data_IF_069457267889
#
_entry.id   IF_069457267889
#
_cell.length_a   1.000
_cell.length_b   1.000
_cell.length_c   1.000
_cell.angle_alpha   90.00
_cell.angle_beta   90.00
_cell.angle_gamma   90.00
#
_symmetry.space_group_name_H-M   'P 1'
#
loop_
_entity.id
_entity.type
_entity.pdbx_description
1 polymer ?
#
# COMPACT_ATOMS: atom_id res chain seq x y z
N UNK A 1 -15.72 28.17 25.95
CA UNK A 1 -17.49 28.03 25.80
C UNK A 1 -17.46 26.17 25.69
N UNK A 2 -18.33 25.40 26.16
CA UNK A 2 -18.74 24.68 26.41
C UNK A 2 -19.08 23.67 25.72
N UNK A 3 -18.00 22.48 24.88
CA UNK A 3 -18.54 21.50 23.74
C UNK A 3 -19.36 21.03 24.28
N UNK A 4 -20.94 21.63 23.50
CA UNK A 4 -21.77 20.50 24.05
C UNK A 4 -22.02 19.19 23.63
N UNK A 5 -21.37 18.35 23.62
CA UNK A 5 -21.26 16.72 23.35
C UNK A 5 -22.55 16.02 23.08
N UNK A 6 -23.11 16.22 21.52
CA UNK A 6 -24.64 16.01 21.03
C UNK A 6 -24.98 14.96 21.66
N UNK A 7 -24.19 13.48 22.24
CA UNK A 7 -25.20 12.45 22.74
C UNK A 7 -24.68 12.50 24.03
N UNK A 8 -24.83 11.63 24.43
CA UNK A 8 -24.95 10.88 26.16
C UNK A 8 -23.51 9.28 25.71
N UNK A 9 -23.00 9.22 26.82
CA UNK A 9 -22.13 8.15 26.72
C UNK A 9 -23.18 7.10 26.87
N UNK A 10 -22.68 5.75 26.71
CA UNK A 10 -23.76 4.65 26.77
C UNK A 10 -23.30 3.84 27.83
N UNK A 11 -23.55 3.34 29.18
CA UNK A 11 -23.17 2.36 29.61
C UNK A 11 -22.63 0.43 29.16
N UNK A 12 -21.11 0.15 29.78
CA UNK A 12 -21.45 -1.22 29.55
C UNK A 12 -21.77 -2.20 29.95
N UNK A 13 -22.57 -2.58 29.44
CA UNK A 13 -23.54 -3.70 30.11
C UNK A 13 -23.31 -5.25 30.16
N UNK A 14 -22.00 -5.81 29.53
CA UNK A 14 -21.50 -6.85 29.84
C UNK A 14 -20.21 -6.93 31.01
N UNK A 15 -20.50 -8.05 31.82
CA UNK A 15 -19.29 -8.70 32.24
C UNK A 15 -18.22 -9.53 31.84
N UNK A 16 -16.99 -9.25 31.38
CA UNK A 16 -15.99 -9.79 30.75
C UNK A 16 -15.45 -10.96 31.67
N UNK A 17 -16.08 -10.85 32.74
CA UNK A 17 -15.32 -12.18 33.97
C UNK A 17 -16.23 -13.43 33.53
N UNK A 18 -17.36 -13.61 33.05
CA UNK A 18 -17.97 -14.26 32.73
C UNK A 18 -17.41 -15.52 31.54
N UNK A 19 -17.68 -16.62 32.06
CA UNK A 19 -16.53 -17.36 31.70
C UNK A 19 -17.03 -17.35 30.10
N UNK A 20 -17.87 -17.46 29.09
CA UNK A 20 -17.93 -17.27 27.87
C UNK A 20 -17.17 -16.34 27.35
N UNK A 21 -16.72 -14.93 28.05
CA UNK A 21 -16.33 -14.14 27.23
C UNK A 21 -14.55 -14.40 27.37
N UNK A 22 -13.99 -15.11 28.62
CA UNK A 22 -12.91 -15.45 28.55
C UNK A 22 -12.58 -16.64 27.61
N UNK A 23 -13.09 -17.59 27.89
CA UNK A 23 -13.13 -18.26 26.47
C UNK A 23 -13.33 -18.05 24.95
N UNK A 24 -13.97 -16.96 24.78
CA UNK A 24 -13.75 -16.20 22.87
C UNK A 24 -12.29 -15.37 23.04
N UNK A 25 -12.23 -15.17 24.25
CA UNK A 25 -10.91 -13.95 23.97
C UNK A 25 -9.40 -15.52 24.19
N UNK A 26 -9.83 -17.05 24.81
CA UNK A 26 -8.68 -17.79 24.58
C UNK A 26 -8.34 -17.76 23.02
N UNK A 27 -9.73 -18.24 22.41
CA UNK A 27 -9.91 -18.40 20.52
C UNK A 27 -9.92 -17.81 19.84
N UNK A 28 -9.68 -16.77 20.25
CA UNK A 28 -9.28 -15.61 19.26
C UNK A 28 -7.41 -15.54 19.13
N UNK A 29 -7.30 -15.66 20.56
CA UNK A 29 -5.59 -15.51 20.44
C UNK A 29 -5.06 -16.31 19.65
N UNK A 30 -5.31 -17.67 19.74
CA UNK A 30 -4.29 -18.81 18.99
C UNK A 30 -5.11 -18.00 17.47
N UNK A 31 -6.44 -17.58 16.84
CA UNK A 31 -6.23 -17.05 15.49
C UNK A 31 -5.74 -16.03 15.36
N UNK A 32 -5.10 -14.75 16.07
CA UNK A 32 -4.60 -13.73 15.90
C UNK A 32 -2.69 -14.01 16.37
N UNK A 33 -2.00 -15.10 17.09
CA UNK A 33 -1.06 -15.34 16.68
C UNK A 33 -0.64 -16.49 15.57
N UNK A 34 -1.60 -16.93 15.19
CA UNK A 34 -1.46 -17.31 13.28
C UNK A 34 -1.27 -16.40 12.71
N UNK A 35 -1.95 -15.25 12.51
CA UNK A 35 -1.81 -14.38 11.66
C UNK A 35 -0.41 -13.66 11.71
N UNK A 36 -0.05 -13.42 12.89
CA UNK A 36 1.31 -12.53 13.32
C UNK A 36 2.27 -14.21 12.88
N UNK A 37 2.48 -14.69 12.87
CA UNK A 37 3.24 -15.97 12.51
C UNK A 37 3.01 -16.01 11.07
N UNK A 38 1.81 -15.63 10.81
CA UNK A 38 1.99 -15.55 8.43
C UNK A 38 2.59 -14.25 8.62
N UNK A 39 2.59 -13.15 9.14
CA UNK A 39 2.68 -12.20 9.02
C UNK A 39 4.32 -11.71 9.15
N UNK A 40 5.32 -12.49 10.25
CA UNK A 40 6.58 -12.37 9.85
C UNK A 40 6.85 -13.14 8.70
N UNK A 41 6.16 -14.03 7.96
CA UNK A 41 7.17 -14.95 7.06
C UNK A 41 6.87 -14.27 5.43
N UNK A 42 5.98 -13.20 5.16
CA UNK A 42 5.97 -12.65 4.35
C UNK A 42 6.73 -10.84 4.24
N UNK A 43 7.39 -10.78 5.10
CA UNK A 43 7.53 -9.26 5.26
C UNK A 43 9.26 -8.78 5.26
N UNK A 44 9.86 -9.54 4.44
CA UNK A 44 11.88 -9.14 4.43
C UNK A 44 11.95 -8.28 3.66
N UNK A 45 11.73 -8.42 2.66
CA UNK A 45 12.99 -7.23 1.93
C UNK A 45 11.86 -6.02 0.98
N UNK A 46 11.23 -5.75 0.63
CA UNK A 46 10.77 -4.67 0.08
C UNK A 46 10.07 -3.93 1.16
N UNK A 47 9.93 -4.35 2.31
CA UNK A 47 9.16 -3.21 3.52
C UNK A 47 10.55 -1.66 3.65
N UNK A 48 11.48 -2.25 3.58
CA UNK A 48 12.92 -1.62 4.13
C UNK A 48 12.55 -0.08 3.18
N UNK A 49 12.62 -0.36 1.55
CA UNK A 49 12.22 1.03 0.70
C UNK A 49 11.25 1.62 1.34
N UNK A 50 10.15 1.25 1.14
CA UNK A 50 8.99 1.83 1.94
C UNK A 50 8.68 2.80 2.99
N UNK A 51 9.60 2.24 4.06
CA UNK A 51 9.92 2.92 5.38
C UNK A 51 11.36 3.36 5.34
N UNK A 52 11.75 3.34 4.39
CA UNK A 52 12.79 4.97 4.31
C UNK A 52 12.45 6.10 3.69
N UNK A 53 11.39 5.48 2.55
CA UNK A 53 10.79 6.58 1.87
C UNK A 53 9.62 7.10 2.99
N UNK A 54 9.18 6.95 4.16
CA UNK A 54 8.10 7.41 4.77
C UNK A 54 8.52 8.83 5.71
N UNK A 55 7.59 9.28 6.32
CA UNK A 55 8.47 10.27 7.09
C UNK A 55 8.55 9.88 8.75
N UNK A 56 9.91 9.96 9.18
CA UNK A 56 10.07 9.51 10.45
C UNK A 56 8.01 9.35 11.37
N UNK A 57 8.56 8.21 12.14
CA UNK A 57 7.46 7.64 13.42
C UNK A 57 5.94 7.85 12.14
N UNK A 58 5.72 7.86 11.17
CA UNK A 58 4.62 7.73 10.24
C UNK A 58 4.06 6.36 10.61
N UNK A 59 3.05 6.11 10.87
CA UNK A 59 1.99 4.90 10.66
C UNK A 59 2.09 4.30 8.94
N UNK A 60 2.23 3.28 8.87
CA UNK A 60 2.02 2.86 7.41
C UNK A 60 0.34 2.09 7.83
N UNK A 61 -0.09 2.10 6.89
CA UNK A 61 -1.87 1.44 6.44
C UNK A 61 -1.26 0.41 5.18
N UNK A 62 -0.62 -0.85 5.82
CA UNK A 62 -0.53 -1.88 4.77
C UNK A 62 -1.66 -2.71 4.38
N UNK A 63 -1.43 -3.00 3.09
CA UNK A 63 -2.94 -3.11 2.23
C UNK A 63 -2.41 -4.21 1.25
N UNK A 64 -3.24 -5.56 1.45
CA UNK A 64 -3.11 -6.91 0.78
C UNK A 64 -1.86 -7.72 1.57
N UNK A 65 -1.34 -7.16 2.48
CA UNK A 65 -0.10 -8.29 3.56
C UNK A 65 -0.22 -9.38 3.05
N UNK A 66 -1.31 -10.15 2.79
CA UNK A 66 -1.55 -11.87 2.71
C UNK A 66 -2.12 -11.99 1.50
N UNK A 67 -2.43 -10.89 0.60
CA UNK A 67 -2.40 -11.44 -0.81
C UNK A 67 -1.20 -12.83 -1.62
N UNK A 68 -2.02 -13.49 -2.10
CA UNK A 68 -1.15 -14.87 -2.47
C UNK A 68 -0.68 -15.68 -1.25
N UNK A 69 -0.56 -15.84 0.03
CA UNK A 69 -0.42 -16.68 1.49
C UNK A 69 -1.09 -17.77 0.75
N UNK A 70 -0.22 -18.69 1.10
CA UNK A 70 -0.35 -20.11 0.71
C UNK A 70 -0.73 -20.40 -0.30
N UNK A 71 -1.11 -19.55 -1.53
CA UNK A 71 -1.87 -19.61 -2.87
C UNK A 71 -0.72 -20.52 -3.61
N UNK A 72 -0.96 -21.95 -4.42
CA UNK A 72 0.23 -22.23 -5.16
C UNK A 72 0.35 -21.54 -6.83
N UNK A 73 -0.37 -21.00 -6.68
CA UNK A 73 0.18 -20.08 -8.21
C UNK A 73 0.54 -18.95 -8.06
N UNK A 74 0.92 -18.41 -6.83
CA UNK A 74 0.98 -16.72 -6.46
C UNK A 74 2.47 -16.75 -5.51
N UNK A 75 2.80 -16.03 -5.10
CA UNK A 75 3.98 -15.48 -3.93
C UNK A 75 3.02 -14.57 -3.02
N UNK A 76 3.69 -14.87 -1.36
CA UNK A 76 2.95 -14.05 -0.70
C UNK A 76 3.60 -12.06 -1.13
N UNK A 77 2.32 -11.45 -0.85
CA UNK A 77 1.96 -10.76 -1.05
C UNK A 77 1.94 -10.33 -2.12
N UNK A 78 1.35 -11.20 -3.03
CA UNK A 78 1.52 -10.94 -4.86
C UNK A 78 2.80 -10.28 -5.21
N UNK A 79 3.74 -10.58 -5.28
CA UNK A 79 4.85 -9.56 -5.49
C UNK A 79 5.07 -8.22 -5.16
N UNK A 80 4.16 -7.54 -4.57
CA UNK A 80 3.82 -6.15 -4.00
C UNK A 80 3.62 -5.75 -2.73
N UNK A 81 4.57 -4.78 -2.66
CA UNK A 81 3.73 -4.43 -1.00
C UNK A 81 3.27 -2.81 -1.30
N UNK A 82 1.64 -2.87 -0.92
CA UNK A 82 1.28 -1.36 -0.97
C UNK A 82 0.70 -1.08 0.53
N UNK A 83 0.66 0.81 0.50
CA UNK A 83 0.40 0.99 1.78
C UNK A 83 0.14 2.30 1.75
N UNK A 84 -0.35 2.88 2.70
CA UNK A 84 -1.05 4.34 2.54
C UNK A 84 0.04 4.69 3.82
N UNK A 85 0.82 6.14 3.52
CA UNK A 85 1.69 6.00 4.60
C UNK A 85 1.78 7.99 4.41
N UNK A 86 2.62 8.83 5.07
CA UNK A 86 3.28 10.01 5.07
C UNK A 86 4.53 9.72 4.46
N UNK A 87 4.55 10.84 3.39
CA UNK A 87 5.83 11.03 2.54
C UNK A 87 5.91 12.73 2.70
N UNK A 88 6.80 13.70 3.00
CA UNK A 88 7.20 14.82 3.26
C UNK A 88 5.77 15.56 4.08
N UNK A 89 5.44 15.10 4.44
CA UNK A 89 4.08 15.80 5.19
C UNK A 89 2.75 15.13 4.40
N UNK A 90 2.64 14.51 3.54
CA UNK A 90 1.78 14.33 2.40
C UNK A 90 0.80 13.06 2.69
N UNK A 91 -0.12 12.45 2.82
CA UNK A 91 -0.77 10.90 2.48
C UNK A 91 -0.77 10.36 0.99
N UNK A 92 0.56 9.67 1.23
CA UNK A 92 0.58 8.83 -0.14
C UNK A 92 0.50 7.13 -0.51
N UNK A 93 -0.39 7.00 -1.64
CA UNK A 93 -0.42 5.19 -2.01
C UNK A 93 1.28 4.81 -2.03
N UNK A 94 1.27 3.83 -1.57
CA UNK A 94 2.94 3.75 -1.62
C UNK A 94 2.54 2.30 -2.21
N UNK A 95 3.63 1.81 -3.76
CA UNK A 95 3.69 0.27 -3.94
C UNK A 95 5.10 -0.05 -4.51
N UNK A 96 5.54 -1.06 -3.91
CA UNK A 96 7.03 -1.21 -4.02
C UNK A 96 6.88 -3.15 -4.61
N UNK A 97 7.30 -3.27 -5.56
CA UNK A 97 7.76 -4.80 -6.01
C UNK A 97 8.89 -5.41 -5.50
N UNK A 98 8.34 -6.57 -5.60
CA UNK A 98 9.33 -7.60 -4.54
C UNK A 98 10.28 -7.75 -5.60
N UNK A 99 11.75 -7.39 -5.90
CA UNK A 99 12.46 -8.33 -7.09
C UNK A 99 13.00 -9.61 -6.49
N UNK A 100 13.07 -10.55 -5.33
CA UNK A 100 13.44 -11.90 -5.33
C UNK A 100 12.21 -12.25 -5.58
N UNK A 101 11.04 -11.59 -5.67
CA UNK A 101 9.24 -13.05 -6.02
C UNK A 101 9.69 -12.62 -7.47
N UNK A 102 9.87 -13.95 -7.92
CA UNK A 102 9.96 -13.88 -9.50
C UNK A 102 9.98 -12.44 -10.58
N UNK A 103 11.22 -11.80 -10.16
CA UNK A 103 11.68 -10.98 -10.72
C UNK A 103 10.63 -9.52 -10.13
N UNK A 104 9.82 -9.61 -9.54
CA UNK A 104 9.39 -8.61 -9.73
C UNK A 104 8.24 -8.39 -10.68
N UNK A 105 8.18 -9.43 -11.27
CA UNK A 105 6.56 -9.74 -11.77
C UNK A 105 5.29 -9.64 -11.23
N UNK A 106 4.51 -8.89 -11.99
CA UNK A 106 2.80 -9.33 -11.87
C UNK A 106 2.33 -10.77 -12.39
N UNK A 107 1.86 -10.95 -11.21
CA UNK A 107 0.88 -12.12 -11.36
C UNK A 107 -0.59 -11.90 -11.26
N UNK A 108 -1.60 -12.90 -11.36
CA UNK A 108 -3.42 -12.86 -11.14
C UNK A 108 -3.90 -12.34 -10.05
N UNK A 109 -2.54 -12.31 -8.64
CA UNK A 109 -3.07 -11.47 -7.50
C UNK A 109 -2.69 -10.19 -7.32
N UNK A 110 -1.58 -10.23 -7.83
CA UNK A 110 -0.62 -8.81 -7.83
C UNK A 110 -2.52 -7.41 -7.84
N UNK A 111 -3.14 -7.65 -8.84
CA UNK A 111 -3.71 -6.59 -9.57
C UNK A 111 -4.94 -6.92 -8.76
N UNK A 112 -5.18 -7.61 -7.74
CA UNK A 112 -6.69 -7.92 -6.70
C UNK A 112 -6.10 -7.25 -5.40
N UNK A 113 -5.03 -7.33 -4.77
CA UNK A 113 -4.08 -6.16 -4.13
C UNK A 113 -4.59 -4.91 -3.18
N UNK A 114 -5.04 -4.23 -4.26
CA UNK A 114 -5.14 -2.87 -4.53
C UNK A 114 -6.61 -2.64 -4.31
N UNK A 115 -6.99 -1.78 -3.74
CA UNK A 115 -8.03 -1.03 -3.55
C UNK A 115 -8.93 -1.09 -4.30
N UNK A 116 -10.29 -0.95 -4.92
CA UNK A 116 -11.21 -1.65 -5.91
C UNK A 116 -11.22 -0.22 -6.66
N UNK A 117 -10.12 -0.12 -7.51
CA UNK A 117 -10.02 0.70 -9.04
C UNK A 117 -8.71 -0.86 -9.88
N UNK A 118 -8.35 -1.65 -9.29
CA UNK A 118 -7.41 -2.63 -10.00
C UNK A 118 -7.84 -3.93 -9.71
N UNK A 119 -8.12 -4.33 -11.74
CA UNK A 119 -7.70 -5.18 -11.80
C UNK A 119 -8.24 -6.79 -11.05
N UNK A 120 -9.78 -7.01 -12.36
CA UNK A 120 -9.90 -8.51 -11.69
C UNK A 120 -9.43 -9.97 -12.31
N UNK A 121 -8.12 -9.38 -12.40
CA UNK A 121 -7.07 -10.67 -13.37
C UNK A 121 -6.49 -10.72 -14.01
N UNK A 122 -5.10 -11.00 -13.96
CA UNK A 122 -4.03 -11.00 -15.27
C UNK A 122 -4.42 -11.11 -16.48
N UNK A 123 -5.44 -11.10 -17.39
CA UNK A 123 -5.36 -11.26 -18.94
C UNK A 123 -4.91 -10.09 -19.82
N UNK A 124 -3.44 -9.99 -20.50
CA UNK A 124 -3.34 -8.77 -21.38
C UNK A 124 -4.19 -7.68 -21.19
N UNK A 125 -5.69 -7.36 -21.62
CA UNK A 125 -6.66 -6.58 -22.43
C UNK A 125 -6.89 -6.11 -20.73
N UNK A 126 -6.66 -6.65 -19.21
CA UNK A 126 -6.98 -6.55 -17.77
C UNK A 126 -6.09 -5.60 -17.44
N UNK A 127 -5.11 -5.81 -17.81
CA UNK A 127 -3.58 -5.45 -17.43
C UNK A 127 -3.43 -4.35 -17.65
N UNK A 128 -3.82 -3.49 -19.17
CA UNK A 128 -3.74 -2.21 -19.35
C UNK A 128 -4.87 -1.12 -18.49
N UNK A 129 -5.83 -2.01 -17.59
CA UNK A 129 -6.45 -0.75 -16.41
C UNK A 129 -5.72 -0.07 -15.68
N UNK A 130 -4.64 -0.76 -15.21
CA UNK A 130 -3.15 -0.14 -14.56
C UNK A 130 -3.40 1.23 -15.03
N UNK A 131 -2.59 1.16 -16.37
CA UNK A 131 -2.58 2.55 -17.60
C UNK A 131 -3.77 3.61 -17.49
N UNK A 132 -4.98 2.86 -17.53
CA UNK A 132 -6.21 3.67 -17.66
C UNK A 132 -6.20 4.43 -16.35
N UNK A 133 -6.07 3.95 -15.30
CA UNK A 133 -6.09 4.14 -13.82
C UNK A 133 -5.19 5.28 -13.86
N UNK A 134 -4.01 4.94 -14.33
CA UNK A 134 -2.70 6.13 -13.86
C UNK A 134 -3.34 7.55 -14.57
N UNK A 135 -3.66 7.03 -15.67
CA UNK A 135 -3.80 8.24 -16.40
C UNK A 135 -5.00 8.94 -16.25
N UNK A 136 -5.84 8.59 -15.70
CA UNK A 136 -7.63 9.12 -14.92
C UNK A 136 -7.28 9.38 -13.31
N UNK A 137 -5.61 8.80 -13.32
CA UNK A 137 -5.62 10.02 -11.34
C UNK A 137 -4.91 11.30 -11.66
N UNK A 138 -4.02 11.16 -13.59
CA UNK A 138 -3.16 12.79 -13.80
C UNK A 138 -4.16 13.49 -14.20
N UNK A 139 -5.17 13.02 -14.52
CA UNK A 139 -6.08 13.97 -14.73
C UNK A 139 -7.25 14.24 -14.04
N UNK A 140 -7.32 14.09 -12.51
CA UNK A 140 -8.12 14.12 -11.71
C UNK A 140 -6.90 15.17 -10.80
N UNK A 141 -5.77 15.78 -11.47
CA UNK A 141 -4.89 16.04 -10.41
C UNK A 141 -4.47 15.00 -9.28
N UNK A 142 -4.01 13.82 -9.67
CA UNK A 142 -3.55 13.22 -8.16
C UNK A 142 -1.71 12.92 -9.12
N UNK A 143 -1.10 12.94 -8.72
CA UNK A 143 0.33 13.50 -8.84
C UNK A 143 0.90 11.46 -8.82
N UNK A 144 1.89 11.16 -9.08
CA UNK A 144 2.75 9.88 -9.66
C UNK A 144 3.62 10.16 -9.72
N UNK A 145 4.82 9.58 -8.96
CA UNK A 145 6.34 9.19 -9.31
C UNK A 145 6.52 7.71 -9.46
N UNK A 146 7.53 7.08 -10.30
CA UNK A 146 7.98 6.32 -10.21
C UNK A 146 9.31 5.82 -10.03
N UNK A 147 10.03 5.24 -9.24
CA UNK A 147 11.28 5.23 -9.06
C UNK A 147 11.69 3.82 -9.16
N UNK A 148 12.72 3.90 -10.53
CA UNK A 148 13.22 2.72 -11.44
C UNK A 148 14.67 2.20 -10.69
N UNK A 149 14.02 1.03 -9.96
CA UNK A 149 15.72 0.53 -9.14
C UNK A 149 16.23 -0.37 -9.51
N UNK A 150 15.54 -0.81 -11.01
CA UNK A 150 15.79 -2.13 -12.05
C UNK A 150 15.39 -2.05 -12.94
N UNK A 151 14.89 -3.33 -13.60
CA UNK A 151 14.32 -3.43 -15.19
C UNK A 151 13.02 -3.81 -14.94
N UNK A 152 12.84 -2.76 -15.85
CA UNK A 152 11.03 -2.31 -16.00
C UNK A 152 10.66 -2.41 -17.39
N UNK A 153 10.42 -3.83 -17.66
CA UNK A 153 10.12 -4.26 -19.61
C UNK A 153 9.00 -4.47 -19.99
N UNK A 154 8.41 -4.24 -21.21
CA UNK A 154 7.34 -4.64 -21.91
C UNK A 154 6.22 -3.74 -21.05
N UNK A 155 5.05 -4.64 -20.60
CA UNK A 155 3.86 -3.67 -20.01
C UNK A 155 4.58 -2.73 -18.60
N UNK A 156 5.68 -3.35 -17.99
CA UNK A 156 6.27 -2.94 -16.90
C UNK A 156 6.69 -1.37 -17.21
N UNK A 157 7.10 -0.88 -18.50
CA UNK A 157 7.97 -0.40 -19.02
C UNK A 157 7.02 1.25 -19.07
N UNK A 158 5.33 0.99 -18.90
CA UNK A 158 4.71 1.92 -19.02
C UNK A 158 4.39 2.52 -17.99
N UNK A 159 4.85 1.94 -16.26
CA UNK A 159 4.60 2.77 -15.20
C UNK A 159 5.54 3.77 -15.31
N UNK A 160 6.72 4.19 -14.96
CA UNK A 160 7.59 5.03 -15.40
C UNK A 160 7.11 6.16 -16.69
N UNK A 161 6.78 5.24 -17.80
CA UNK A 161 6.31 6.97 -19.21
C UNK A 161 5.01 6.94 -18.64
N UNK A 162 4.10 6.51 -17.63
CA UNK A 162 2.79 6.81 -17.60
C UNK A 162 2.88 8.45 -16.16
N UNK A 163 3.73 7.79 -15.58
CA UNK A 163 3.87 9.26 -14.10
C UNK A 163 4.07 10.17 -14.69
N UNK A 164 4.13 10.90 -13.35
CA UNK A 164 4.05 12.49 -13.93
C UNK A 164 5.78 13.03 -13.38
N UNK A 165 6.16 12.00 -12.71
CA UNK A 165 7.74 12.18 -12.48
C UNK A 165 8.63 10.50 -12.01
N UNK A 166 10.12 10.81 -12.55
CA UNK A 166 10.54 9.27 -12.71
C UNK A 166 11.77 9.71 -12.11
N UNK A 167 12.57 8.75 -11.34
CA UNK A 167 13.85 8.74 -10.96
C UNK A 167 14.30 7.41 -11.17
N UNK A 168 15.34 7.51 -12.17
CA UNK A 168 15.69 6.14 -12.22
C UNK A 168 17.26 6.29 -11.66
N UNK A 169 17.96 5.01 -10.87
CA UNK A 169 19.30 4.67 -10.61
C UNK A 169 20.36 4.19 -11.11
N UNK A 170 21.09 5.24 -11.15
CA UNK A 170 22.34 5.02 -12.50
C UNK A 170 23.21 3.44 -12.65
N UNK A 171 23.38 2.74 -13.88
CA UNK A 171 23.76 1.28 -13.74
C UNK A 171 22.73 0.24 -13.28
N UNK A 172 21.61 0.59 -12.69
CA UNK A 172 20.78 -0.50 -12.17
C UNK A 172 19.15 -0.04 -12.83
N UNK A 173 18.66 0.91 -12.98
CA UNK A 173 17.57 1.35 -13.17
C UNK A 173 17.34 1.16 -14.97
N UNK A 174 16.65 0.56 -15.58
CA UNK A 174 16.24 0.25 -17.02
C UNK A 174 15.51 -0.01 -17.40
N UNK A 175 14.35 0.82 -18.28
CA UNK A 175 12.83 0.38 -19.09
C UNK A 175 13.49 0.64 -20.82
N UNK A 176 12.56 -0.68 -21.07
CA UNK A 176 11.86 -1.07 -22.34
C UNK A 176 11.11 -1.73 -22.40
N UNK A 177 10.23 -1.37 -24.31
CA UNK A 177 9.47 -2.66 -25.10
C UNK A 177 9.56 -3.68 -24.94
N UNK A 178 11.17 -3.88 -25.13
CA UNK A 178 11.48 -5.28 -26.11
C UNK A 178 13.19 -4.96 -25.27
N UNK A 179 13.36 -5.96 -24.51
CA UNK A 179 14.84 -5.93 -23.83
C UNK A 179 15.80 -6.19 -24.96
N UNK A 180 17.19 -6.62 -24.32
CA UNK A 180 18.38 -7.15 -25.09
C UNK A 180 18.11 -8.52 -26.01
N UNK A 181 17.43 -9.48 -25.53
CA UNK A 181 16.93 -10.53 -26.12
C UNK A 181 16.14 -10.52 -26.95
N UNK A 182 15.13 -9.97 -26.97
CA UNK A 182 14.18 -9.80 -27.89
C UNK A 182 14.70 -9.01 -29.02
N UNK A 183 15.42 -8.06 -28.84
CA UNK A 183 16.19 -7.16 -30.20
C UNK A 183 17.01 -7.25 -30.56
N UNK A 184 17.62 -8.81 -30.18
CA UNK A 184 18.83 -9.10 -31.06
C UNK A 184 17.52 -10.22 -31.96
N UNK A 185 17.03 -11.29 -31.18
CA UNK A 185 16.49 -11.82 -31.76
C UNK A 185 15.40 -11.49 -32.81
N UNK A 186 14.66 -9.97 -33.09
CA UNK A 186 13.65 -9.67 -33.79
C UNK A 186 14.78 -8.49 -35.08
N UNK A 187 15.81 -8.18 -34.93
CA UNK A 187 16.39 -7.38 -35.60
C UNK A 187 18.20 -8.01 -35.93
N UNK A 188 18.67 -8.67 -35.43
CA UNK A 188 19.67 -8.89 -35.11
C UNK A 188 20.84 -7.86 -34.97
N UNK A 189 20.35 -7.06 -34.25
CA UNK A 189 21.24 -6.13 -33.69
C UNK A 189 21.83 -6.99 -31.93
N UNK A 190 23.01 -6.63 -31.76
CA UNK A 190 23.52 -6.76 -30.16
C UNK A 190 23.50 -5.60 -29.40
N UNK A 191 23.06 -4.96 -28.27
CA UNK A 191 22.89 -4.40 -27.52
C UNK A 191 23.02 -4.47 -26.20
N UNK A 192 23.79 -3.54 -25.38
CA UNK A 192 23.58 -3.90 -23.84
C UNK A 192 22.26 -3.64 -23.10
N UNK A 193 21.72 -3.57 -22.09
CA UNK A 193 20.67 -3.36 -21.45
C UNK A 193 20.54 -1.48 -21.15
N UNK A 194 21.62 -1.07 -20.95
CA UNK A 194 22.47 0.21 -20.10
C UNK A 194 21.96 1.01 -21.67
N UNK A 195 22.48 0.42 -22.74
CA UNK A 195 22.70 1.17 -23.84
C UNK A 195 21.02 1.06 -24.58
N UNK A 196 20.45 0.01 -24.52
CA UNK A 196 19.24 0.25 -24.74
C UNK A 196 18.17 0.74 -24.24
N UNK A 197 18.62 0.89 -22.91
CA UNK A 197 17.37 2.25 -21.61
C UNK A 197 17.74 2.10 -20.82
N UNK A 198 18.57 2.54 -20.24
CA UNK A 198 19.73 2.55 -19.25
C UNK A 198 19.20 3.76 -19.29
N UNK A 199 19.53 4.51 -17.24
CA UNK A 199 19.26 5.46 -16.46
C UNK A 199 19.86 6.91 -17.49
N UNK A 200 21.02 6.97 -18.44
CA UNK A 200 21.48 7.63 -18.80
C UNK A 200 20.92 8.05 -20.39
N UNK A 201 20.26 6.97 -20.61
CA UNK A 201 19.32 6.91 -22.35
C UNK A 201 18.40 7.76 -21.57
N UNK A 202 17.60 7.26 -21.17
CA UNK A 202 16.18 8.01 -20.62
C UNK A 202 16.48 9.78 -20.05
N UNK A 203 17.27 9.69 -19.43
CA UNK A 203 17.56 11.37 -19.15
C UNK A 203 18.20 11.98 -20.09
N UNK A 204 19.02 11.58 -21.13
CA UNK A 204 19.74 12.87 -21.79
C UNK A 204 19.26 12.54 -23.47
N UNK A 205 18.29 11.22 -24.43
CA UNK A 205 18.16 11.19 -25.26
C UNK A 205 16.73 11.24 -25.23
N UNK A 206 16.07 10.37 -24.34
CA UNK A 206 14.51 10.02 -24.45
C UNK A 206 13.23 10.81 -23.73
N UNK A 207 13.76 11.72 -22.78
CA UNK A 207 13.19 12.34 -21.47
C UNK A 207 12.32 11.57 -21.01
N UNK A 208 12.56 10.59 -20.98
CA UNK A 208 12.08 9.08 -19.67
C UNK A 208 12.45 9.44 -18.25
N UNK A 209 13.35 9.56 -17.95
CA UNK A 209 13.88 10.17 -16.81
C UNK A 209 14.07 11.09 -16.48
N UNK A 210 13.06 12.09 -15.73
CA UNK A 210 13.30 13.55 -15.11
C UNK A 210 14.78 13.90 -14.16
N UNK A 211 15.03 12.31 -13.81
CA UNK A 211 16.20 12.53 -12.49
C UNK A 211 16.93 11.66 -12.77
N UNK A 212 18.45 11.19 -12.67
CA UNK A 212 19.21 9.78 -12.10
C UNK A 212 19.68 10.45 -11.11
N UNK A 213 19.57 9.03 -10.27
CA UNK A 213 20.06 9.15 -8.95
C UNK A 213 21.16 8.14 -8.95
N UNK A 214 21.86 8.06 -8.19
CA UNK A 214 23.44 7.73 -7.51
C UNK A 214 23.21 6.07 -7.27
N UNK A 215 22.63 6.21 -5.88
CA UNK A 215 22.37 4.69 -5.49
C UNK A 215 20.28 4.89 -5.24
N UNK A 216 19.85 3.53 -4.54
CA UNK A 216 18.57 3.37 -4.47
C UNK A 216 18.34 4.64 -3.32
N UNK A 217 19.02 4.99 -2.36
CA UNK A 217 19.18 6.15 -1.13
C UNK A 217 18.76 7.03 -1.63
N UNK A 218 19.66 7.20 -2.41
CA UNK A 218 19.62 8.57 -2.98
C UNK A 218 18.19 9.31 -3.88
N UNK A 219 17.33 7.87 -4.78
CA UNK A 219 16.43 8.05 -5.67
C UNK A 219 15.24 8.39 -4.36
N UNK A 220 15.42 7.75 -3.22
CA UNK A 220 14.13 8.03 -2.27
C UNK A 220 14.75 9.09 -1.83
N UNK A 221 15.56 9.82 -1.55
CA UNK A 221 15.67 11.27 -1.22
C UNK A 221 14.85 12.39 -2.41
N UNK A 222 15.23 12.08 -4.03
CA UNK A 222 14.69 12.46 -4.60
C UNK A 222 13.04 12.98 -4.64
N UNK A 223 12.71 11.67 -4.47
CA UNK A 223 11.72 11.20 -4.39
C UNK A 223 10.50 11.90 -3.54
N UNK A 224 11.58 12.39 -1.96
CA UNK A 224 10.73 12.88 -0.75
C UNK A 224 10.79 14.32 -1.31
N UNK A 225 12.09 14.80 -2.00
CA UNK A 225 12.09 16.06 -2.16
C UNK A 225 10.62 16.29 -3.12
N UNK A 226 10.48 15.56 -4.36
CA UNK A 226 9.52 16.56 -5.48
C UNK A 226 8.56 15.53 -4.67
N UNK A 227 8.06 14.85 -3.91
CA UNK A 227 6.65 14.67 -2.76
C UNK A 227 6.63 16.46 -2.23
N UNK A 228 7.65 16.64 -1.94
CA UNK A 228 7.60 17.90 -0.76
C UNK A 228 7.42 19.47 -1.71
N UNK A 229 7.57 19.15 -2.90
CA UNK A 229 7.40 20.41 -4.15
C UNK A 229 6.02 20.08 -4.09
N UNK A 230 4.86 19.41 -4.33
CA UNK A 230 3.35 18.98 -4.73
C UNK A 230 2.86 20.01 -3.78
N UNK A 231 1.93 20.82 -4.10
CA UNK A 231 0.99 22.06 -3.71
C UNK A 231 -0.21 20.67 -3.59
N UNK A 232 0.01 19.95 -2.80
CA UNK A 232 -1.35 18.84 -2.17
C UNK A 232 -2.01 20.23 -2.27
N UNK A 233 -3.57 20.35 -2.22
CA UNK A 233 -4.35 20.99 -0.99
C UNK A 233 -4.88 20.03 -0.10
N UNK A 234 -4.36 20.73 1.26
CA UNK A 234 -5.06 19.73 2.24
C UNK A 234 -6.27 19.55 2.44
N UNK A 235 -6.63 18.16 1.94
CA UNK A 235 -8.04 17.92 2.68
C UNK A 235 -9.07 18.92 3.63
N UNK A 236 -9.91 19.61 3.02
CA UNK A 236 -10.14 21.12 3.74
C UNK A 236 -11.18 19.81 5.17
N UNK A 237 -10.57 20.24 6.62
CA UNK A 237 -11.13 19.18 7.61
C UNK A 237 -12.59 19.64 7.07
N UNK A 238 -13.50 18.76 8.07
CA UNK A 238 -14.60 18.27 7.75
C UNK A 238 -14.78 20.34 8.88
N UNK A 239 -15.99 20.60 8.46
CA UNK A 239 -16.38 21.95 9.35
C UNK A 239 -16.83 21.77 10.77
N UNK A 240 -16.68 21.10 11.30
CA UNK A 240 -17.48 20.34 12.36
C UNK A 240 -16.56 19.46 13.01
N UNK A 241 -15.11 19.69 12.83
CA UNK A 241 -14.19 18.29 13.97
C UNK A 241 -14.16 18.99 15.01
N UNK A 242 -15.06 17.55 15.79
CA UNK A 242 -14.70 17.89 17.43
C UNK A 242 -13.48 17.05 17.77
N UNK A 243 -12.75 17.64 18.84
CA UNK A 243 -11.69 17.09 19.77
C UNK A 243 -11.82 15.72 19.56
N UNK A 244 -10.89 14.98 19.02
CA UNK A 244 -11.00 13.74 19.28
C UNK A 244 -11.02 12.96 20.84
N UNK A 245 -11.77 12.30 21.45
CA UNK A 245 -11.77 11.88 22.37
C UNK A 245 -11.82 9.93 22.75
N UNK A 246 -10.92 9.59 23.66
CA UNK A 246 -10.72 8.20 23.55
C UNK A 246 -12.02 7.50 23.89
N UNK A 247 -12.50 6.07 23.57
CA UNK A 247 -13.55 5.59 23.74
C UNK A 247 -12.68 5.08 25.51
N UNK A 248 -14.13 4.79 26.06
CA UNK A 248 -14.10 4.72 27.71
C UNK A 248 -13.77 3.82 27.76
N UNK A 249 -14.11 1.90 26.92
CA UNK A 249 -13.72 1.23 27.24
C UNK A 249 -12.64 0.67 26.13
N UNK A 250 -11.70 -0.19 27.01
CA UNK A 250 -10.28 -0.61 26.04
C UNK A 250 -10.63 -1.26 24.69
N UNK A 251 -10.07 -1.20 23.77
CA UNK A 251 -10.32 -2.02 22.37
C UNK A 251 -9.99 -3.46 22.53
N UNK A 252 -8.43 -3.82 23.34
CA UNK A 252 -8.20 -5.57 23.68
C UNK A 252 -9.12 -5.98 24.15
N UNK A 253 -10.29 -5.57 24.58
CA UNK A 253 -11.64 -6.22 25.00
C UNK A 253 -11.85 -6.92 23.80
N UNK A 254 -12.15 -6.31 22.49
CA UNK A 254 -12.43 -6.99 20.94
C UNK A 254 -13.00 -8.20 20.93
N UNK A 255 -11.65 -9.16 21.08
CA UNK A 255 -12.02 -10.60 21.01
C UNK A 255 -12.41 -11.20 21.95
N UNK A 256 -12.72 -10.39 23.08
CA UNK A 256 -13.76 -11.50 24.17
C UNK A 256 -14.79 -11.15 23.87
N UNK A 257 -15.20 -10.16 22.96
CA UNK A 257 -16.67 -9.85 22.95
C UNK A 257 -17.43 -10.26 21.50
N UNK A 258 -16.39 -11.03 20.72
CA UNK A 258 -16.55 -11.44 19.32
C UNK A 258 -16.78 -13.09 19.69
N UNK A 259 -18.01 -13.29 19.42
CA UNK A 259 -18.47 -15.22 19.63
C UNK A 259 -17.45 -15.98 18.31
N UNK A 260 -16.55 -16.81 18.75
CA UNK A 260 -15.70 -17.14 17.53
C UNK A 260 -16.93 -18.32 16.93
N UNK A 261 -18.00 -18.89 17.34
CA UNK A 261 -19.02 -18.90 16.99
C UNK A 261 -19.91 -18.20 15.54
N UNK A 262 -19.74 -18.17 14.72
CA UNK A 262 -20.82 -17.27 14.09
C UNK A 262 -21.89 -18.04 13.71
N UNK A 263 -23.07 -18.42 14.14
CA UNK A 263 -23.98 -18.84 14.25
C UNK A 263 -24.69 -18.24 15.95
N UNK A 264 -23.45 -17.95 16.74
CA UNK A 264 -24.16 -16.76 18.02
C UNK A 264 -23.96 -15.67 17.70
N UNK A 265 -25.26 -14.77 17.96
CA UNK A 265 -25.06 -13.78 17.97
C UNK A 265 -24.22 -12.60 19.38
N UNK A 266 -24.02 -11.82 19.20
CA UNK A 266 -23.20 -10.86 20.15
C UNK A 266 -24.11 -9.48 19.85
N UNK A 267 -23.81 -8.46 20.61
CA UNK A 267 -24.40 -6.96 21.22
C UNK A 267 -23.46 -6.09 20.31
N UNK A 268 -23.60 -6.10 19.18
CA UNK A 268 -22.48 -4.72 18.52
C UNK A 268 -22.52 -3.64 18.79
N UNK A 269 -23.37 -3.12 19.90
CA UNK A 269 -22.79 -1.80 20.50
C UNK A 269 -21.74 -1.87 21.46
N UNK A 270 -21.47 -3.16 21.87
CA UNK A 270 -20.60 -3.18 22.59
C UNK A 270 -19.13 -3.24 22.07
N UNK A 271 -19.23 -3.53 20.83
CA UNK A 271 -18.19 -3.49 19.82
C UNK A 271 -17.56 -1.76 19.34
N UNK A 272 -18.74 -1.39 19.37
CA UNK A 272 -18.59 0.31 18.64
C UNK A 272 -18.61 0.66 19.82
N UNK A 273 -18.95 0.61 21.23
CA UNK A 273 -18.34 1.34 22.44
C UNK A 273 -16.97 1.56 22.40
N UNK A 274 -16.18 1.04 21.98
CA UNK A 274 -14.39 0.50 21.79
C UNK A 274 -14.23 1.43 20.86
N UNK A 275 -14.59 1.53 19.52
CA UNK A 275 -14.40 2.29 18.29
C UNK A 275 -14.56 3.88 18.12
N UNK A 276 -15.78 4.25 18.96
CA UNK A 276 -16.01 5.71 18.94
C UNK A 276 -15.80 6.87 19.74
N UNK A 277 -15.26 8.10 19.58
CA UNK A 277 -15.32 8.86 21.09
C UNK A 277 -15.86 8.86 21.58
N UNK A 278 -15.50 8.87 22.91
CA UNK A 278 -15.51 8.76 24.34
C UNK A 278 -17.08 7.80 24.31
N UNK A 279 -17.12 7.10 23.73
CA UNK A 279 -18.15 5.75 23.79
C UNK A 279 -19.66 6.47 23.21
N UNK A 280 -19.84 7.43 23.01
CA UNK A 280 -21.05 8.55 22.42
C UNK A 280 -21.76 7.45 21.18
N UNK A 281 -23.13 7.63 21.23
CA UNK A 281 -23.44 6.68 20.12
C UNK A 281 -24.98 7.46 20.00
N UNK A 282 -25.72 8.02 19.21
CA UNK A 282 -26.87 8.05 18.45
C UNK A 282 -27.46 6.74 18.01
N UNK A 283 -28.34 6.30 18.89
CA UNK A 283 -29.32 5.05 18.11
C UNK A 283 -30.55 5.61 17.16
N UNK A 284 -30.78 5.13 16.11
CA UNK A 284 -31.24 5.57 15.05
C UNK A 284 -32.24 4.18 14.86
#
# INVERSE_FOLDING_TARGET
MATQFSFPPLPFQIDLNHSQYRANQETWKTVLDRFERALQQVAAEARNFIALLLDQDSPILEIGAFAGYRNPNSTPCANLIAGIGNVSGQPCLLMSHIPTQSGGAWNEMTGRCLPPATIPSLSFHKGGQLFRDLTVRTKHGKSSCALVFGSSTAGGAYHPALSDHTVFVENQGQAFLAGPPLVRMATGEVIGAEELGGARVHATKTGLADQIAADELDAIRKAREWVATLHIPSPKAPIDTIEPLPPRYPVHDLPSLVNPDIRKSFEMREVLLRLIDDSRLLAF
#
